data_IF_397605900167
#
_entry.id   IF_397605900167
#
_cell.length_a   1.000
_cell.length_b   1.000
_cell.length_c   1.000
_cell.angle_alpha   90.00
_cell.angle_beta   90.00
_cell.angle_gamma   90.00
#
_symmetry.space_group_name_H-M   'P 1'
#
loop_
_entity.id
_entity.type
_entity.pdbx_description
1 polymer ?
#
# COMPACT_ATOMS: atom_id res chain seq x y z
N UNK A 1 7.23 3.89 17.05
CA UNK A 1 7.40 5.18 16.29
C UNK A 1 7.15 4.91 14.61
N UNK A 2 7.81 6.29 13.71
CA UNK A 2 7.87 5.70 12.57
C UNK A 2 9.34 5.11 11.98
N UNK A 3 10.52 5.34 12.87
CA UNK A 3 11.49 4.38 12.70
C UNK A 3 11.54 3.13 12.74
N UNK A 4 10.42 2.32 14.17
CA UNK A 4 10.19 1.12 14.36
C UNK A 4 9.45 0.56 13.13
N UNK A 5 7.74 1.83 12.64
CA UNK A 5 7.49 1.24 11.68
C UNK A 5 8.44 0.69 10.03
N UNK A 6 9.10 1.33 9.92
CA UNK A 6 10.19 0.98 8.57
C UNK A 6 10.77 -0.27 9.15
N UNK A 7 11.34 -0.61 10.18
CA UNK A 7 11.97 -1.78 10.78
C UNK A 7 10.82 -3.49 10.18
N UNK A 8 9.51 -2.43 10.82
CA UNK A 8 8.63 -3.64 10.43
C UNK A 8 8.42 -3.86 9.24
N UNK A 9 8.71 -2.90 8.19
CA UNK A 9 8.03 -3.35 6.50
C UNK A 9 9.16 -3.68 6.41
N UNK A 10 10.39 -3.07 6.65
CA UNK A 10 11.88 -4.44 5.96
C UNK A 10 11.75 -5.76 6.50
N UNK A 11 11.32 -5.65 7.94
CA UNK A 11 11.51 -7.40 8.22
C UNK A 11 9.89 -8.39 7.87
N UNK A 12 8.98 -7.20 7.60
CA UNK A 12 8.12 -8.25 6.20
C UNK A 12 8.43 -8.70 4.84
N UNK A 13 8.84 -7.81 4.48
CA UNK A 13 9.56 -7.54 3.38
C UNK A 13 10.89 -9.17 3.06
N UNK A 14 11.59 -9.06 3.89
CA UNK A 14 12.54 -9.86 4.03
C UNK A 14 11.90 -11.61 4.32
N UNK A 15 10.71 -11.47 5.24
CA UNK A 15 10.05 -12.65 5.36
C UNK A 15 9.80 -13.13 4.08
N UNK A 16 9.01 -12.41 2.61
CA UNK A 16 8.87 -12.73 2.06
C UNK A 16 9.85 -13.53 0.86
N UNK A 17 9.28 -14.70 0.23
CA UNK A 17 10.12 -15.11 -1.16
C UNK A 17 11.00 -14.36 -1.54
N UNK A 18 11.79 -14.48 -2.27
CA UNK A 18 12.94 -13.22 -2.78
C UNK A 18 12.09 -12.93 -4.34
N UNK A 19 11.56 -13.26 -5.03
CA UNK A 19 10.50 -12.99 -5.99
C UNK A 19 9.71 -12.07 -5.87
N UNK A 20 8.89 -12.00 -4.60
CA UNK A 20 7.66 -11.12 -4.41
C UNK A 20 8.15 -9.99 -2.94
N UNK A 21 9.68 -10.06 -3.15
CA UNK A 21 9.69 -8.74 -2.31
C UNK A 21 9.80 -7.45 -2.68
N UNK A 22 10.43 -7.52 -4.07
CA UNK A 22 10.55 -5.95 -5.06
C UNK A 22 9.32 -5.40 -5.51
N UNK A 23 8.26 -6.37 -5.22
CA UNK A 23 6.82 -5.71 -5.75
C UNK A 23 6.19 -5.70 -3.85
N UNK A 24 6.13 -6.32 -3.13
CA UNK A 24 5.61 -6.72 -2.02
C UNK A 24 4.96 -5.17 -1.54
N UNK A 25 5.57 -3.98 -1.71
CA UNK A 25 5.53 -2.24 -1.39
C UNK A 25 5.68 -1.51 -2.63
N UNK A 26 5.30 -1.03 -2.48
CA UNK A 26 5.36 0.33 -3.82
C UNK A 26 5.83 1.44 -3.67
N UNK A 27 7.49 1.96 -3.57
CA UNK A 27 8.05 3.36 -3.75
C UNK A 27 7.25 4.38 -4.30
N UNK A 28 7.86 5.61 -4.09
CA UNK A 28 7.37 6.55 -4.75
C UNK A 28 8.39 6.42 -6.16
N UNK A 29 8.78 6.13 -6.73
CA UNK A 29 9.62 5.99 -7.48
C UNK A 29 8.88 5.06 -8.66
N UNK A 30 8.52 3.54 -8.20
CA UNK A 30 7.81 2.50 -9.01
C UNK A 30 6.93 3.32 -9.20
N UNK A 31 6.18 4.03 -7.98
CA UNK A 31 4.46 4.64 -8.56
C UNK A 31 4.63 5.35 -9.43
N UNK A 32 5.58 6.29 -9.76
CA UNK A 32 5.61 7.22 -10.36
C UNK A 32 6.12 6.76 -11.92
N UNK A 33 6.94 5.66 -12.09
CA UNK A 33 7.15 4.60 -13.49
C UNK A 33 5.76 3.62 -13.84
N UNK A 34 4.81 3.36 -12.64
CA UNK A 34 3.57 2.81 -13.14
C UNK A 34 3.13 4.39 -13.77
N UNK A 35 2.55 5.13 -13.03
CA UNK A 35 2.17 6.33 -13.65
C UNK A 35 2.18 6.50 -15.15
N UNK A 36 3.55 6.83 -15.01
CA UNK A 36 4.53 6.97 -16.55
C UNK A 36 3.98 6.31 -17.77
N UNK A 37 3.67 4.62 -17.23
CA UNK A 37 3.59 3.51 -18.01
C UNK A 37 2.40 3.70 -18.76
N UNK A 38 2.01 3.45 -17.39
CA UNK A 38 -0.01 3.75 -17.64
C UNK A 38 -0.78 5.04 -18.35
N UNK A 39 0.03 6.23 -18.13
CA UNK A 39 -0.20 7.45 -18.91
C UNK A 39 -0.20 7.31 -20.49
N UNK A 40 1.32 7.05 -20.55
CA UNK A 40 1.79 7.37 -21.56
C UNK A 40 2.33 6.61 -22.75
N UNK A 41 1.81 5.21 -21.97
CA UNK A 41 1.91 3.85 -22.66
C UNK A 41 3.24 3.45 -22.90
N UNK A 42 4.43 4.14 -22.37
CA UNK A 42 5.54 3.48 -22.30
C UNK A 42 6.35 2.49 -22.86
N UNK A 43 6.67 2.46 -24.04
CA UNK A 43 7.15 0.93 -24.19
C UNK A 43 8.55 0.48 -24.24
N UNK A 44 9.35 1.41 -23.57
CA UNK A 44 10.61 1.08 -23.23
C UNK A 44 11.30 1.23 -22.09
N UNK A 45 10.00 1.94 -20.73
CA UNK A 45 10.12 1.69 -19.61
C UNK A 45 10.27 0.36 -19.14
N UNK A 46 11.15 0.32 -18.26
CA UNK A 46 11.99 -0.97 -17.84
C UNK A 46 11.99 -2.80 -18.77
N UNK A 47 11.56 -3.81 -17.87
CA UNK A 47 11.61 -4.82 -19.17
C UNK A 47 9.99 -5.29 -19.55
N UNK A 48 9.64 -6.13 -20.10
CA UNK A 48 8.22 -6.07 -20.88
C UNK A 48 7.85 -7.35 -19.51
N UNK A 49 8.07 -7.63 -18.89
CA UNK A 49 7.33 -9.04 -17.48
C UNK A 49 7.47 -7.69 -16.67
N UNK A 50 8.15 -6.21 -16.23
CA UNK A 50 7.91 -5.56 -15.20
C UNK A 50 6.49 -4.94 -15.95
N UNK A 51 6.11 -4.61 -17.33
CA UNK A 51 5.34 -3.82 -17.83
C UNK A 51 4.53 -4.33 -18.02
N UNK A 52 4.00 -5.38 -18.09
CA UNK A 52 2.99 -6.52 -18.22
C UNK A 52 2.31 -6.50 -16.94
N UNK A 53 3.47 -6.67 -15.82
CA UNK A 53 2.79 -6.86 -14.09
C UNK A 53 2.56 -5.63 -14.35
N UNK A 54 2.86 -4.27 -14.26
CA UNK A 54 2.49 -3.36 -13.57
C UNK A 54 1.02 -2.86 -14.06
N UNK A 55 0.43 -2.93 -15.62
CA UNK A 55 -0.72 -3.17 -16.41
C UNK A 55 -1.76 -4.29 -15.48
N UNK A 56 -1.24 -5.20 -15.44
CA UNK A 56 -2.41 -6.07 -14.91
C UNK A 56 -2.55 -6.19 -12.99
N UNK A 57 -1.39 -5.29 -12.53
CA UNK A 57 -1.58 -5.22 -11.13
C UNK A 57 -2.46 -3.42 -10.87
N UNK A 58 -2.10 -2.64 -11.30
CA UNK A 58 -2.59 -1.31 -11.77
C UNK A 58 -3.23 -1.09 -12.19
N UNK A 59 -4.63 -0.85 -12.23
CA UNK A 59 -5.66 0.18 -13.35
C UNK A 59 -5.18 2.01 -12.99
N UNK A 60 -4.73 2.37 -14.06
CA UNK A 60 -4.54 3.98 -14.07
C UNK A 60 -6.18 4.28 -14.56
N UNK A 61 -6.48 4.68 -12.80
CA UNK A 61 -7.70 5.50 -13.00
C UNK A 61 -8.05 6.76 -13.11
N UNK A 62 -6.27 7.18 -13.30
CA UNK A 62 -6.32 8.96 -13.19
C UNK A 62 -5.78 9.33 -14.87
N UNK A 63 -5.74 8.51 -16.03
CA UNK A 63 -4.87 8.64 -17.10
C UNK A 63 -6.55 8.76 -18.38
N UNK A 64 -7.91 8.08 -18.05
CA UNK A 64 -8.88 7.93 -18.75
C UNK A 64 -10.14 8.38 -17.62
N UNK A 65 -10.73 9.34 -18.20
CA UNK A 65 -12.37 9.76 -17.06
C UNK A 65 -12.65 9.53 -18.19
N UNK A 66 -14.21 8.57 -17.31
CA UNK A 66 -15.19 8.08 -17.63
C UNK A 66 -15.76 6.58 -18.59
N UNK A 67 -15.60 5.94 -18.17
CA UNK A 67 -16.80 4.73 -17.92
C UNK A 67 -16.19 3.55 -17.96
N UNK A 68 -17.11 2.98 -16.57
CA UNK A 68 -17.59 1.37 -16.28
C UNK A 68 -18.28 1.78 -14.83
N UNK A 69 -18.80 1.72 -14.78
CA UNK A 69 -19.80 1.69 -13.27
C UNK A 69 -19.49 0.23 -12.78
N UNK A 70 -19.06 0.71 -11.56
CA UNK A 70 -18.69 -0.60 -10.49
C UNK A 70 -17.75 -0.74 -9.69
N UNK A 71 -16.84 -0.51 -10.57
CA UNK A 71 -15.24 -0.66 -9.96
C UNK A 71 -14.54 0.36 -9.02
N UNK A 72 -14.79 0.90 -8.10
CA UNK A 72 -13.82 2.00 -7.41
C UNK A 72 -12.05 1.60 -7.57
N UNK A 73 -11.51 2.28 -8.20
CA UNK A 73 -10.03 1.90 -7.90
C UNK A 73 -9.20 2.95 -7.23
N UNK A 74 -8.93 2.77 -5.95
CA UNK A 74 -8.29 3.13 -4.49
C UNK A 74 -7.04 3.36 -5.58
N UNK A 75 -6.36 4.88 -4.63
CA UNK A 75 -5.08 4.80 -5.26
C UNK A 75 -3.93 3.76 -4.35
N UNK A 76 -3.21 3.97 -4.78
CA UNK A 76 -2.10 3.12 -4.11
C UNK A 76 -0.86 3.41 -2.80
N UNK A 77 -1.28 2.64 -1.54
CA UNK A 77 -0.79 2.81 -0.77
C UNK A 77 0.85 2.83 -0.79
N UNK A 78 1.64 3.57 -1.10
CA UNK A 78 2.96 3.50 -0.93
C UNK A 78 3.55 3.33 0.14
N UNK A 79 4.73 3.24 0.81
CA UNK A 79 5.57 2.59 1.47
C UNK A 79 6.29 3.76 2.36
N UNK A 80 6.42 5.50 1.80
CA UNK A 80 6.37 6.48 2.60
C UNK A 80 5.40 7.01 3.31
N UNK A 81 4.05 6.73 2.67
CA UNK A 81 3.07 7.38 3.22
C UNK A 81 2.23 6.22 4.16
N UNK A 82 2.23 4.74 4.48
CA UNK A 82 1.87 4.05 4.63
C UNK A 82 1.86 4.00 6.54
N UNK A 83 3.12 4.32 7.42
CA UNK A 83 2.95 5.31 8.75
C UNK A 83 2.16 5.87 8.87
N UNK A 84 2.23 6.81 8.09
CA UNK A 84 0.83 8.05 8.23
C UNK A 84 -0.86 8.03 8.22
N UNK A 85 -0.56 6.94 7.11
CA UNK A 85 -1.63 6.49 6.82
C UNK A 85 -2.23 5.60 7.83
N UNK A 86 -1.93 4.73 8.32
CA UNK A 86 -2.30 3.94 9.61
C UNK A 86 -2.37 4.47 11.06
N UNK A 87 -1.38 5.21 11.19
CA UNK A 87 -1.70 6.11 12.34
C UNK A 87 -3.06 7.14 12.14
N UNK A 88 -3.03 7.67 11.42
CA UNK A 88 -4.52 8.42 10.84
C UNK A 88 -5.87 7.19 11.06
N UNK A 89 -5.52 6.10 10.23
CA UNK A 89 -6.51 5.35 10.39
C UNK A 89 -7.16 4.97 11.78
N UNK A 90 -5.99 4.50 12.46
CA UNK A 90 -6.33 4.14 13.74
C UNK A 90 -6.60 4.96 15.25
N UNK A 91 -6.23 6.05 15.19
CA UNK A 91 -6.27 7.43 15.28
C UNK A 91 -7.78 8.08 15.50
N UNK A 92 -8.19 8.13 14.43
CA UNK A 92 -9.34 8.57 14.14
C UNK A 92 -10.80 7.49 14.36
N UNK A 93 -10.36 6.07 14.58
CA UNK A 93 -11.36 5.06 15.11
C UNK A 93 -11.09 4.92 16.42
N UNK A 94 -10.23 6.02 17.11
CA UNK A 94 -10.31 6.23 19.19
C UNK A 94 -9.85 4.71 19.40
N UNK A 95 -8.52 4.00 18.49
CA UNK A 95 -7.30 3.30 18.59
C UNK A 95 -8.42 1.95 18.43
N UNK A 96 -9.30 2.06 17.23
CA UNK A 96 -9.60 0.72 17.17
C UNK A 96 -9.02 -0.47 16.42
N UNK A 97 -9.51 -1.77 16.99
CA UNK A 97 -8.80 -3.19 16.79
C UNK A 97 -8.48 -3.30 15.20
N UNK A 98 -7.72 -4.37 14.87
CA UNK A 98 -7.54 -4.44 13.57
C UNK A 98 -8.38 -4.54 12.11
N UNK A 99 -9.39 -4.98 13.07
CA UNK A 99 -10.45 -5.23 11.50
C UNK A 99 -10.73 -4.33 11.05
N UNK A 100 -11.12 -2.84 12.06
CA UNK A 100 -11.79 -1.42 12.13
C UNK A 100 -10.46 -0.92 11.40
N UNK A 101 -9.41 -1.41 11.49
CA UNK A 101 -8.36 -0.43 10.91
C UNK A 101 -7.91 -0.30 9.47
N UNK A 102 -8.06 -2.23 9.30
CA UNK A 102 -7.86 -2.28 8.28
C UNK A 102 -8.79 -2.19 7.25
N UNK A 103 -10.51 -2.35 8.08
CA UNK A 103 -11.47 -1.58 7.01
C UNK A 103 -11.08 -0.56 6.51
N UNK A 104 -10.51 0.61 7.23
CA UNK A 104 -10.35 1.75 6.97
C UNK A 104 -9.96 2.03 6.11
N UNK A 105 -8.40 1.30 6.06
CA UNK A 105 -7.30 1.83 5.24
C UNK A 105 -7.98 0.98 4.01
N UNK A 106 -8.29 -0.02 3.75
CA UNK A 106 -8.81 -0.62 2.48
C UNK A 106 -10.24 0.12 1.82
N UNK A 107 -10.51 0.89 2.78
CA UNK A 107 -11.83 1.69 2.15
C UNK A 107 -11.45 2.98 1.14
N UNK A 108 -9.90 3.63 1.27
CA UNK A 108 -8.97 4.51 0.85
C UNK A 108 -8.06 4.10 -0.28
N UNK A 109 -7.52 2.74 0.09
CA UNK A 109 -6.36 2.37 -0.52
C UNK A 109 -6.12 1.01 -0.88
N UNK A 110 -5.57 1.25 -2.18
CA UNK A 110 -5.13 -0.34 -2.56
C UNK A 110 -3.60 -0.65 -1.91
N UNK A 111 -3.53 -1.52 -2.21
CA UNK A 111 -1.66 -2.75 -1.62
C UNK A 111 -1.54 -2.58 -0.02
N UNK A 112 -2.92 -2.35 0.85
CA UNK A 112 -3.12 -3.03 1.82
C UNK A 112 -2.71 -4.33 2.59
N UNK A 113 -1.68 -4.12 3.06
CA UNK A 113 -1.55 -5.96 3.78
C UNK A 113 -1.71 -5.92 5.32
N UNK A 114 -3.03 -7.08 5.70
CA UNK A 114 -3.66 -6.80 7.10
C UNK A 114 -2.05 -7.33 7.75
N UNK A 115 -1.75 -8.30 7.49
CA UNK A 115 -0.26 -8.78 8.49
C UNK A 115 0.19 -7.64 8.95
N UNK A 116 1.04 -6.71 8.05
CA UNK A 116 1.52 -5.45 8.65
C UNK A 116 0.36 -4.07 9.66
N UNK A 117 -0.80 -4.36 9.16
CA UNK A 117 -1.77 -3.99 10.18
C UNK A 117 -1.88 -4.36 11.51
N UNK A 118 -1.66 -6.11 11.45
CA UNK A 118 -1.69 -6.44 12.97
C UNK A 118 -0.33 -6.10 13.78
N UNK A 119 0.56 -6.13 13.11
CA UNK A 119 2.26 -5.94 13.42
C UNK A 119 1.94 -4.44 13.92
N UNK A 120 1.67 -3.41 13.35
CA UNK A 120 1.29 -2.38 13.56
C UNK A 120 0.53 -1.79 15.10
N UNK A 121 -0.62 -2.46 14.83
CA UNK A 121 -1.30 -2.26 16.08
C UNK A 121 -0.82 -2.51 17.37
N UNK A 122 0.07 -4.24 17.42
CA UNK A 122 0.52 -4.71 18.48
C UNK A 122 1.50 -4.00 18.92
N UNK A 123 2.20 -2.99 18.24
CA UNK A 123 3.06 -1.85 18.82
C UNK A 123 2.23 -0.47 19.40
N UNK A 124 1.42 -0.57 19.13
CA UNK A 124 0.47 0.70 19.72
C UNK A 124 0.61 0.81 21.32
N UNK A 125 1.21 1.76 21.56
CA UNK A 125 1.35 2.18 23.34
C UNK A 125 0.08 1.97 23.60
N UNK A 126 -0.76 3.04 23.55
CA UNK A 126 -1.74 3.25 24.08
C UNK A 126 -3.01 1.88 23.61
N UNK A 127 -2.94 1.28 23.06
CA UNK A 127 -3.48 -0.49 23.19
C UNK A 127 -2.93 -0.99 23.84
N UNK A 128 -1.50 -1.29 24.36
CA UNK A 128 -0.83 -1.92 25.30
C UNK A 128 -1.48 -1.64 26.57
N UNK A 129 -1.69 -0.54 26.72
CA UNK A 129 -2.17 0.36 28.28
C UNK A 129 -3.35 -0.25 28.53
N UNK A 130 -4.26 -0.06 27.54
CA UNK A 130 -5.64 -1.04 27.87
C UNK A 130 -5.89 -1.79 27.64
N UNK A 131 -4.98 -2.75 27.55
CA UNK A 131 -5.09 -4.63 27.93
C UNK A 131 -4.60 -4.64 29.28
#
# INVERSE_FOLDING_TARGET
SKSDFKVMVQEYTESLNEKFRDKAFIDEETYKDIVKLLSENNKTLHDPNWRNWARNNFRAKEAIEKKQAGTITLPVLIKERMWNEFCNAHVQLGHGGVSNTYAKLKSKWSNVKQDLVVKFISKCITCSLRK
#
